data_IF_238890302555
#
_entry.id   IF_238890302555
#
_cell.length_a   1.000
_cell.length_b   1.000
_cell.length_c   1.000
_cell.angle_alpha   90.00
_cell.angle_beta   90.00
_cell.angle_gamma   90.00
#
_symmetry.space_group_name_H-M   'P 1'
#
loop_
_entity.id
_entity.type
_entity.pdbx_description
1 polymer ?
#
# COMPACT_ATOMS: atom_id res chain seq x y z
N UNK A 1 -5.34 15.37 -0.30
CA UNK A 1 -4.73 13.69 -0.79
C UNK A 1 -4.85 13.30 0.13
N UNK A 2 -5.73 12.51 0.58
CA UNK A 2 -6.31 11.33 1.91
C UNK A 2 -4.44 10.25 1.65
N UNK A 3 -4.14 10.20 2.92
CA UNK A 3 -3.27 9.19 3.37
C UNK A 3 -3.96 7.74 2.64
N UNK A 4 -3.23 6.77 2.23
CA UNK A 4 -3.93 5.99 2.35
C UNK A 4 -3.68 4.66 3.24
N UNK A 5 -4.79 3.38 3.87
CA UNK A 5 -4.47 2.50 4.90
C UNK A 5 -2.97 2.25 5.12
N UNK A 6 -2.03 1.74 3.63
CA UNK A 6 -0.27 1.90 3.99
C UNK A 6 0.56 2.52 4.55
N UNK A 7 0.19 3.50 3.99
CA UNK A 7 0.69 4.72 4.37
C UNK A 7 0.87 5.17 5.74
N UNK A 8 -0.63 4.87 6.31
CA UNK A 8 -0.93 5.56 7.40
C UNK A 8 -0.48 4.31 8.85
N UNK A 9 -0.24 3.09 8.07
CA UNK A 9 0.16 2.16 8.73
C UNK A 9 1.75 2.18 8.76
N UNK A 10 2.88 2.62 7.90
CA UNK A 10 3.27 2.78 7.66
C UNK A 10 4.31 3.23 8.54
N UNK A 11 3.62 4.69 8.77
CA UNK A 11 4.21 6.29 9.73
C UNK A 11 4.09 5.74 11.06
N UNK A 12 2.70 4.65 11.26
CA UNK A 12 2.63 4.25 12.73
C UNK A 12 3.24 3.33 13.51
N UNK A 13 4.05 2.18 12.32
CA UNK A 13 5.13 1.12 12.25
C UNK A 13 6.68 1.97 12.69
N UNK A 14 6.69 3.01 11.64
CA UNK A 14 8.26 3.44 12.04
C UNK A 14 8.25 4.38 13.19
N UNK A 15 6.96 5.24 13.85
CA UNK A 15 6.77 5.68 15.09
C UNK A 15 7.28 5.06 16.32
N UNK A 16 6.68 3.71 15.76
CA UNK A 16 6.58 2.82 17.33
C UNK A 16 8.47 1.78 17.46
N UNK A 17 8.60 1.83 16.03
CA UNK A 17 9.87 1.29 16.09
C UNK A 17 11.21 2.41 16.35
N UNK A 18 10.79 3.43 16.29
CA UNK A 18 12.10 4.52 16.54
C UNK A 18 12.26 4.78 18.06
N UNK A 19 10.60 4.28 19.10
CA UNK A 19 10.70 4.16 20.26
C UNK A 19 11.23 2.63 21.17
N UNK A 20 11.53 1.84 20.08
CA UNK A 20 11.20 0.28 20.24
C UNK A 20 12.99 0.05 20.86
N UNK A 21 13.32 -0.11 21.91
CA UNK A 21 15.08 -0.96 21.63
C UNK A 21 15.12 -2.61 22.21
N UNK A 22 14.41 -3.42 21.66
CA UNK A 22 14.28 -4.70 21.99
C UNK A 22 14.58 -5.11 20.46
N UNK A 23 15.80 -5.85 19.88
CA UNK A 23 16.18 -6.29 18.97
C UNK A 23 14.91 -7.02 18.30
N UNK A 24 14.23 -7.82 18.93
CA UNK A 24 13.46 -9.11 18.33
C UNK A 24 12.04 -8.13 18.35
N UNK A 25 11.89 -7.64 18.85
CA UNK A 25 10.57 -6.61 18.33
C UNK A 25 10.98 -5.56 16.88
N UNK A 26 12.39 -5.00 17.25
CA UNK A 26 12.39 -4.47 16.25
C UNK A 26 12.41 -5.16 14.79
N UNK A 27 13.26 -5.96 14.86
CA UNK A 27 12.98 -7.33 13.22
C UNK A 27 11.08 -7.32 13.23
N UNK A 28 10.45 -7.69 14.32
CA UNK A 28 9.08 -8.08 13.75
C UNK A 28 8.51 -6.20 13.26
N UNK A 29 8.75 -5.31 13.70
CA UNK A 29 8.51 -4.44 13.23
C UNK A 29 8.86 -4.00 11.55
N UNK A 30 9.89 -4.60 11.73
CA UNK A 30 10.83 -4.01 10.11
C UNK A 30 9.96 -4.99 9.13
N UNK A 31 9.76 -6.36 9.42
CA UNK A 31 8.99 -7.26 8.98
C UNK A 31 7.56 -6.78 8.32
N UNK A 32 7.14 -6.30 9.02
CA UNK A 32 5.56 -5.67 9.09
C UNK A 32 5.88 -4.79 8.08
N UNK A 33 6.49 -3.63 7.89
CA UNK A 33 6.87 -2.71 7.01
C UNK A 33 7.17 -3.29 5.38
N UNK A 34 7.95 -4.67 5.25
CA UNK A 34 8.23 -5.65 4.50
C UNK A 34 7.15 -5.90 3.56
N UNK A 35 6.14 -6.41 4.76
CA UNK A 35 4.58 -6.87 4.26
C UNK A 35 4.03 -5.80 3.93
N UNK A 36 3.58 -4.40 4.20
CA UNK A 36 3.02 -3.52 3.81
C UNK A 36 3.70 -3.07 2.17
N UNK A 37 4.64 -2.68 2.05
CA UNK A 37 5.66 -2.96 0.36
C UNK A 37 5.46 -3.81 -0.20
N UNK A 38 5.39 -5.19 0.08
CA UNK A 38 4.71 -6.22 -1.01
C UNK A 38 3.63 -6.28 -1.48
N UNK A 39 2.62 -5.52 -0.30
CA UNK A 39 0.85 -5.61 -0.92
C UNK A 39 0.69 -4.28 -1.57
N UNK A 40 1.79 -3.09 -1.38
CA UNK A 40 1.76 -1.96 -2.28
C UNK A 40 2.59 -1.90 -3.60
N UNK A 41 3.68 -2.94 -3.63
CA UNK A 41 3.93 -3.25 -4.97
C UNK A 41 3.26 -4.27 -5.82
N UNK A 42 1.95 -5.16 -4.99
CA UNK A 42 1.16 -6.10 -5.82
C UNK A 42 -0.09 -5.35 -5.93
N UNK A 43 -0.91 -3.85 -5.74
CA UNK A 43 -1.87 -3.19 -5.76
C UNK A 43 -1.25 -2.13 -7.57
N UNK A 44 -0.06 -1.58 -7.18
CA UNK A 44 0.59 -0.86 -8.10
C UNK A 44 0.52 -1.72 -9.20
N UNK A 45 1.24 -2.87 -9.54
CA UNK A 45 0.93 -4.25 -10.63
C UNK A 45 -0.65 -4.20 -10.95
N UNK A 46 -1.61 -4.51 -9.91
CA UNK A 46 -2.43 -4.94 -10.47
C UNK A 46 -3.62 -3.80 -11.23
N UNK A 47 -2.82 -2.45 -11.14
CA UNK A 47 -3.76 -1.28 -11.21
C UNK A 47 -3.34 -0.75 -12.82
N UNK A 48 -2.15 -1.28 -12.92
CA UNK A 48 -1.12 -1.07 -14.30
C UNK A 48 -1.70 -2.11 -15.26
N UNK A 49 -1.76 -3.23 -14.91
CA UNK A 49 -2.40 -4.18 -15.67
C UNK A 49 -4.11 -4.00 -15.89
N UNK A 50 -4.60 -3.55 -15.14
CA UNK A 50 -5.99 -2.74 -15.46
C UNK A 50 -6.06 -2.10 -15.96
N UNK A 51 -4.98 -0.71 -16.22
CA UNK A 51 -4.61 0.08 -17.35
C UNK A 51 -4.31 0.32 -18.08
N UNK A 52 -4.21 -1.36 -18.88
CA UNK A 52 -3.45 -1.74 -20.06
C UNK A 52 -4.69 -2.61 -20.77
N UNK A 53 -6.05 -3.04 -20.03
CA UNK A 53 -7.05 -3.98 -20.25
C UNK A 53 -8.43 -2.85 -21.17
N UNK A 54 -8.64 -3.32 -22.04
CA UNK A 54 -9.33 -2.76 -22.85
C UNK A 54 -10.94 -2.90 -21.66
N UNK A 55 -10.79 -1.49 -21.22
CA UNK A 55 -12.36 -1.89 -20.55
C UNK A 55 -13.17 -1.07 -20.99
N UNK A 56 -14.30 -1.04 -20.52
CA UNK A 56 -15.22 -0.17 -21.37
C UNK A 56 -15.16 0.97 -20.30
N UNK A 57 -16.43 1.64 -20.78
CA UNK A 57 -15.82 3.32 -20.21
C UNK A 57 -16.87 3.80 -18.74
N UNK A 58 -17.56 2.40 -18.90
CA UNK A 58 -18.42 2.87 -17.93
C UNK A 58 -17.83 1.64 -16.23
N UNK A 59 -16.85 1.11 -16.99
CA UNK A 59 -15.94 0.04 -15.28
C UNK A 59 -14.60 1.29 -15.55
N UNK A 60 -14.00 1.59 -16.24
CA UNK A 60 -12.98 2.34 -16.17
C UNK A 60 -13.18 3.69 -15.27
N UNK A 61 -14.43 4.27 -15.40
CA UNK A 61 -15.10 5.46 -14.34
C UNK A 61 -15.05 5.04 -13.18
N UNK A 62 -15.72 3.69 -13.03
CA UNK A 62 -15.34 3.08 -11.34
C UNK A 62 -14.62 2.49 -10.56
N UNK A 63 -13.31 2.42 -11.96
CA UNK A 63 -12.09 2.00 -10.85
C UNK A 63 -11.46 3.19 -10.67
N UNK A 64 -11.39 4.34 -11.43
CA UNK A 64 -10.83 5.58 -11.35
C UNK A 64 -11.35 6.38 -9.83
N UNK A 65 -12.86 6.73 -9.61
CA UNK A 65 -13.29 6.86 -8.56
C UNK A 65 -12.79 6.17 -7.40
N UNK A 66 -13.27 4.76 -7.34
CA UNK A 66 -12.07 4.04 -6.17
C UNK A 66 -11.17 4.00 -5.99
N UNK A 67 -10.35 4.78 -6.90
CA UNK A 67 -8.51 4.99 -6.58
C UNK A 67 -7.56 3.62 -7.61
N UNK A 68 -8.43 2.54 -7.70
CA UNK A 68 -7.58 1.52 -8.82
C UNK A 68 -6.97 2.00 -10.24
N UNK A 69 -7.18 3.00 -10.49
CA UNK A 69 -6.75 3.51 -11.84
C UNK A 69 -6.51 5.53 -11.66
N UNK A 70 -4.98 5.06 -12.29
CA UNK A 70 -4.58 6.84 -12.29
C UNK A 70 -5.05 7.72 -13.59
#
# INVERSE_FOLDING_TARGET
MGYTTAERIRELLEGVMADTDDDQSRFRLRTALQLIELIEERHDVANEVLEECDLDAQTRQNLQELGYLN
#
